data_IF_241538252407
#
_entry.id   IF_241538252407
#
_cell.length_a   1.000
_cell.length_b   1.000
_cell.length_c   1.000
_cell.angle_alpha   90.00
_cell.angle_beta   90.00
_cell.angle_gamma   90.00
#
_symmetry.space_group_name_H-M   'P 1'
#
loop_
_entity.id
_entity.type
_entity.pdbx_description
1 polymer ?
#
# COMPACT_ATOMS: atom_id res chain seq x y z
N UNK A 1 -7.47 9.23 -10.47
CA UNK A 1 -6.53 8.11 -10.34
C UNK A 1 -6.23 8.18 -12.42
N UNK A 2 -5.08 7.68 -12.55
CA UNK A 2 -4.92 7.74 -14.02
C UNK A 2 -3.73 6.06 -13.98
N UNK A 3 -3.87 5.22 -14.86
CA UNK A 3 -3.60 3.87 -15.51
C UNK A 3 -2.94 3.78 -16.74
N UNK A 4 -2.04 3.03 -17.03
CA UNK A 4 -1.17 3.49 -18.01
C UNK A 4 -0.61 2.08 -18.52
N UNK A 5 -0.37 2.39 -20.07
CA UNK A 5 0.38 0.66 -19.96
C UNK A 5 1.52 0.75 -20.25
N UNK A 6 2.19 -0.37 -20.45
CA UNK A 6 3.77 -0.51 -20.49
C UNK A 6 4.39 0.38 -21.47
N UNK A 7 3.89 1.02 -22.28
CA UNK A 7 4.12 1.98 -23.43
C UNK A 7 4.06 3.46 -23.43
N UNK A 8 3.69 3.55 -22.24
CA UNK A 8 3.11 5.02 -21.54
C UNK A 8 2.07 5.67 -21.97
N UNK A 9 1.28 5.24 -22.99
CA UNK A 9 -0.22 5.48 -23.39
C UNK A 9 -1.13 5.20 -22.05
N UNK A 10 -1.89 6.23 -21.89
CA UNK A 10 -2.95 6.30 -20.80
C UNK A 10 -3.88 5.03 -21.06
N UNK A 11 -4.18 3.91 -20.07
CA UNK A 11 -5.07 3.47 -20.15
C UNK A 11 -6.49 3.70 -19.80
N UNK A 12 -5.81 4.14 -18.37
CA UNK A 12 -7.74 4.40 -17.74
C UNK A 12 -6.95 6.19 -16.98
N UNK A 13 -8.07 7.04 -17.12
CA UNK A 13 -8.39 7.95 -15.91
C UNK A 13 -9.48 7.79 -15.27
N UNK A 14 -9.67 7.87 -14.05
CA UNK A 14 -11.00 7.74 -13.19
C UNK A 14 -10.91 8.91 -12.33
N UNK A 15 -12.28 9.83 -12.05
CA UNK A 15 -12.24 10.76 -11.38
C UNK A 15 -13.34 10.20 -10.13
N UNK A 16 -12.73 10.53 -9.00
CA UNK A 16 -14.03 9.73 -8.03
C UNK A 16 -14.59 11.20 -7.22
N UNK A 17 -16.15 10.66 -6.57
CA UNK A 17 -16.23 11.59 -5.80
C UNK A 17 -15.60 11.28 -4.72
N UNK A 18 -15.69 12.30 -3.24
CA UNK A 18 -15.14 12.09 -2.43
C UNK A 18 -15.49 10.61 -1.41
N UNK A 19 -16.63 9.93 -1.93
CA UNK A 19 -17.17 8.45 -1.22
C UNK A 19 -16.43 7.41 -2.13
N UNK A 20 -15.99 7.28 -3.27
CA UNK A 20 -15.79 6.21 -4.06
C UNK A 20 -16.46 6.28 -5.35
N UNK A 21 -17.82 7.11 -5.58
CA UNK A 21 -18.29 6.96 -6.63
C UNK A 21 -17.30 7.76 -7.74
N UNK A 22 -17.06 6.70 -9.07
CA UNK A 22 -17.03 7.37 -10.10
C UNK A 22 -17.69 8.21 -11.15
N UNK A 23 -17.55 9.71 -11.42
CA UNK A 23 -17.60 10.40 -12.02
C UNK A 23 -17.47 10.77 -13.50
N UNK A 24 -16.53 10.27 -14.05
CA UNK A 24 -15.26 10.55 -15.60
C UNK A 24 -14.51 9.23 -15.44
N UNK A 25 -14.90 8.59 -16.31
CA UNK A 25 -13.71 7.44 -17.02
C UNK A 25 -13.79 7.65 -18.42
N UNK A 26 -12.52 8.17 -18.72
CA UNK A 26 -11.79 8.13 -20.09
C UNK A 26 -11.27 6.87 -20.59
N UNK A 27 -11.49 5.92 -21.16
CA UNK A 27 -11.32 4.53 -21.93
C UNK A 27 -10.66 4.12 -22.87
N UNK A 28 -9.93 3.63 -22.26
CA UNK A 28 -9.74 2.09 -23.50
C UNK A 28 -9.67 0.80 -22.43
N UNK A 29 -10.62 -0.18 -22.87
CA UNK A 29 -11.03 -1.15 -22.36
C UNK A 29 -10.17 -2.04 -21.85
N UNK A 30 -9.73 -2.41 -20.54
CA UNK A 30 -9.72 -3.55 -19.42
C UNK A 30 -9.33 -3.30 -18.02
N UNK A 31 -10.22 -4.10 -17.35
CA UNK A 31 -9.81 -4.80 -16.32
C UNK A 31 -8.49 -4.86 -14.74
N UNK A 32 -8.87 -3.37 -14.72
CA UNK A 32 -8.11 -2.82 -13.33
C UNK A 32 -9.39 -3.15 -12.04
N UNK A 33 -9.94 -4.06 -11.79
CA UNK A 33 -10.95 -4.53 -10.27
C UNK A 33 -10.41 -3.58 -9.15
N UNK A 34 -9.16 -3.22 -8.88
CA UNK A 34 -9.18 -2.21 -7.70
C UNK A 34 -9.13 -0.73 -8.30
N UNK A 35 -9.91 -0.19 -7.73
CA UNK A 35 -10.04 1.47 -7.73
C UNK A 35 -9.83 2.60 -6.77
N UNK A 36 -11.21 2.52 -5.83
CA UNK A 36 -11.16 3.64 -5.13
C UNK A 36 -10.24 3.08 -3.64
N UNK A 37 -9.22 3.84 -3.14
CA UNK A 37 -8.34 3.84 -2.30
C UNK A 37 -8.02 1.92 -1.80
N UNK A 38 -7.49 1.80 -3.61
CA UNK A 38 -6.87 0.45 -4.13
C UNK A 38 -7.70 -0.80 -3.48
N UNK A 39 -9.14 -0.74 -3.26
CA UNK A 39 -10.36 -1.57 -2.67
C UNK A 39 -11.21 -2.05 -4.28
N UNK A 40 -11.21 -3.20 -4.26
CA UNK A 40 -11.52 -4.02 -5.70
C UNK A 40 -12.40 -3.24 -5.46
N UNK A 41 -13.02 -2.87 -6.81
CA UNK A 41 -14.55 -3.04 -7.13
C UNK A 41 -15.15 -3.83 -7.71
N UNK A 42 -16.55 -4.53 -6.30
CA UNK A 42 -17.41 -5.53 -7.44
C UNK A 42 -18.47 -4.50 -7.87
N UNK A 43 -19.05 -5.13 -9.36
CA UNK A 43 -19.69 -4.68 -10.06
C UNK A 43 -21.13 -5.51 -10.13
N UNK A 44 -21.03 -6.67 -9.66
CA UNK A 44 -21.81 -7.90 -9.48
C UNK A 44 -23.48 -7.43 -8.85
N UNK A 45 -24.45 -7.60 -9.46
CA UNK A 45 -25.71 -7.03 -9.38
C UNK A 45 -26.04 -5.83 -9.36
N UNK A 46 -25.26 -4.70 -10.13
CA UNK A 46 -25.13 -3.58 -10.16
C UNK A 46 -25.24 -2.33 -8.89
N UNK A 47 -24.92 -3.44 -7.65
CA UNK A 47 -24.60 -2.63 -6.41
C UNK A 47 -23.03 -1.64 -6.31
N UNK A 48 -22.38 -1.57 -7.03
CA UNK A 48 -21.03 -1.24 -7.09
C UNK A 48 -20.47 -0.92 -5.73
N UNK A 49 -20.08 -2.41 -5.36
CA UNK A 49 -19.34 -2.00 -4.02
C UNK A 49 -17.73 -2.27 -3.92
N UNK A 50 -17.01 -1.34 -2.64
CA UNK A 50 -15.60 -2.03 -2.60
C UNK A 50 -15.64 -3.04 -1.30
N UNK A 51 -14.83 -3.60 -1.86
CA UNK A 51 -14.50 -4.81 -0.61
C UNK A 51 -13.03 -4.26 0.14
N UNK A 52 -13.71 -3.97 1.14
CA UNK A 52 -12.82 -3.35 2.73
C UNK A 52 -12.54 -4.65 3.63
N UNK A 53 -12.41 -5.52 2.86
CA UNK A 53 -12.00 -6.98 3.41
C UNK A 53 -13.36 -7.24 4.09
N UNK A 54 -13.79 -6.98 5.68
CA UNK A 54 -14.66 -7.01 6.60
C UNK A 54 -15.63 -6.95 6.31
N UNK A 55 -16.26 -5.53 5.53
CA UNK A 55 -17.30 -5.15 4.93
C UNK A 55 -17.03 -4.29 3.66
N UNK A 56 -18.41 -4.16 3.25
CA UNK A 56 -18.37 -4.04 1.44
C UNK A 56 -18.49 -2.05 1.57
N UNK A 57 -18.54 -1.54 1.18
CA UNK A 57 -18.63 -0.25 1.18
C UNK A 57 -19.23 0.50 -0.14
N UNK A 58 -20.41 0.47 0.11
CA UNK A 58 -21.34 1.06 -0.96
C UNK A 58 -20.90 2.18 -1.66
N UNK A 59 -20.85 2.76 -2.91
CA UNK A 59 -20.63 3.71 -3.31
C UNK A 59 -22.03 4.66 -3.79
N UNK A 60 -22.86 4.00 -3.83
CA UNK A 60 -24.69 4.77 -4.51
C UNK A 60 -24.82 5.74 -2.90
N UNK A 61 -24.32 4.30 -2.02
CA UNK A 61 -24.81 5.20 -0.28
C UNK A 61 -23.87 5.02 0.11
N UNK A 62 -23.06 5.70 0.42
CA UNK A 62 -21.98 6.43 0.77
C UNK A 62 -21.30 5.81 2.88
N UNK A 63 -21.60 4.44 2.95
CA UNK A 63 -21.86 3.56 3.59
C UNK A 63 -21.94 2.31 3.86
N UNK A 64 -21.09 1.79 4.90
CA UNK A 64 -20.66 0.20 4.85
C UNK A 64 -22.13 -0.20 4.33
N UNK A 65 -22.18 -1.72 4.25
CA UNK A 65 -23.71 -2.26 3.87
C UNK A 65 -23.77 -3.18 4.77
N UNK A 66 -22.90 -3.62 6.25
CA UNK A 66 -23.06 -4.22 6.87
C UNK A 66 -22.62 -3.44 8.26
N UNK A 67 -23.52 -4.09 9.59
CA UNK A 67 -22.39 -2.68 10.99
C UNK A 67 -21.48 -3.23 11.09
N UNK A 68 -20.45 -2.20 11.46
CA UNK A 68 -19.05 -2.27 12.05
C UNK A 68 -18.93 -2.99 13.23
N UNK A 69 -18.21 -4.24 13.24
CA UNK A 69 -17.74 -5.03 14.04
C UNK A 69 -17.35 -4.52 15.07
N UNK A 70 -17.12 -3.49 15.20
CA UNK A 70 -16.65 -2.52 16.17
C UNK A 70 -17.69 -1.61 16.80
N UNK A 71 -19.02 -1.42 16.20
CA UNK A 71 -20.31 -0.58 16.58
C UNK A 71 -19.83 -0.02 17.95
N UNK A 72 -20.20 -1.03 18.95
CA UNK A 72 -20.34 -0.91 20.16
C UNK A 72 -19.18 0.31 21.25
N UNK A 73 -17.88 0.20 19.90
CA UNK A 73 -16.74 0.89 20.68
C UNK A 73 -17.23 3.02 20.43
N UNK A 74 -18.11 3.45 19.24
CA UNK A 74 -18.08 4.45 19.01
C UNK A 74 -19.80 4.75 18.98
N UNK A 75 -20.84 4.70 20.56
CA UNK A 75 -21.94 5.12 20.50
C UNK A 75 -22.30 6.42 20.02
N UNK A 76 -21.37 7.02 19.66
CA UNK A 76 -22.18 8.48 19.07
C UNK A 76 -22.12 8.78 17.35
N UNK A 77 -21.85 7.06 16.95
CA UNK A 77 -21.14 7.31 15.41
C UNK A 77 -21.76 6.16 15.27
N UNK A 78 -23.45 6.25 13.99
CA UNK A 78 -23.53 5.46 13.02
C UNK A 78 -22.67 4.11 12.69
N UNK A 79 -23.00 2.81 12.89
CA UNK A 79 -22.14 1.44 12.98
C UNK A 79 -21.93 1.69 11.38
N UNK A 80 -22.78 2.12 10.53
CA UNK A 80 -22.31 2.37 8.90
C UNK A 80 -21.50 3.35 8.20
N UNK A 81 -21.31 4.23 9.30
CA UNK A 81 -20.52 5.33 8.41
C UNK A 81 -19.31 4.49 8.42
N UNK A 82 -19.23 5.68 6.83
CA UNK A 82 -17.36 5.08 6.20
C UNK A 82 -16.30 6.61 6.75
N UNK A 83 -15.33 6.06 7.70
CA UNK A 83 -14.32 7.14 7.88
C UNK A 83 -14.81 7.82 8.61
N UNK A 84 -16.35 8.20 9.33
CA UNK A 84 -16.58 9.60 10.33
C UNK A 84 -17.28 10.40 9.32
N UNK A 85 -17.24 9.78 8.00
CA UNK A 85 -17.98 11.12 7.06
C UNK A 85 -16.64 11.64 5.89
N UNK A 86 -15.46 11.55 6.85
CA UNK A 86 -14.29 12.36 5.84
C UNK A 86 -13.35 11.34 5.04
N UNK A 87 -14.13 11.03 4.08
CA UNK A 87 -13.50 10.29 3.43
C UNK A 87 -11.66 11.15 2.12
N UNK A 88 -12.10 11.91 1.98
CA UNK A 88 -11.08 12.76 1.65
C UNK A 88 -9.64 13.04 2.61
N UNK A 89 -9.92 12.92 3.62
CA UNK A 89 -8.74 12.51 4.43
C UNK A 89 -9.09 11.42 5.67
N UNK A 90 -9.42 10.24 5.28
CA UNK A 90 -9.49 9.55 6.06
C UNK A 90 -9.84 7.82 5.00
N UNK A 91 -9.28 6.81 5.42
CA UNK A 91 -9.55 5.36 4.73
C UNK A 91 -9.62 4.63 5.90
N UNK A 92 -10.45 3.22 5.36
CA UNK A 92 -10.22 2.50 6.56
C UNK A 92 -9.84 0.95 5.70
N UNK A 93 -8.40 0.46 6.54
CA UNK A 93 -7.95 -0.32 5.34
C UNK A 93 -8.15 -1.46 5.44
N UNK A 94 -9.37 -1.87 6.34
CA UNK A 94 -9.52 -3.12 6.99
C UNK A 94 -10.89 -3.55 6.91
N UNK A 95 -11.83 -2.37 7.12
CA UNK A 95 -13.41 -2.17 7.52
C UNK A 95 -13.66 -2.38 8.97
N UNK A 96 -12.33 -2.34 9.53
CA UNK A 96 -12.85 -2.21 11.14
C UNK A 96 -12.53 -1.10 12.01
N UNK A 97 -11.24 -0.52 11.41
CA UNK A 97 -10.69 0.63 12.07
C UNK A 97 -10.39 1.68 10.98
N UNK A 98 -11.03 2.75 11.26
CA UNK A 98 -9.77 3.98 10.90
C UNK A 98 -8.88 4.89 11.18
N UNK A 99 -8.08 5.17 9.94
CA UNK A 99 -6.68 5.86 9.73
C UNK A 99 -7.29 7.07 9.31
N UNK A 100 -6.46 8.43 10.28
CA UNK A 100 -6.25 9.55 9.48
C UNK A 100 -5.11 9.98 8.09
N UNK A 101 -5.47 11.14 7.60
CA UNK A 101 -4.49 11.91 7.05
C UNK A 101 -4.44 13.30 7.47
N UNK A 102 -3.83 13.82 7.61
CA UNK A 102 -3.94 15.64 8.31
C UNK A 102 -3.04 16.02 6.75
N UNK A 103 -3.43 17.23 6.56
CA UNK A 103 -2.52 17.92 5.95
C UNK A 103 -2.55 19.19 7.03
N UNK A 104 -1.87 19.22 8.13
CA UNK A 104 -1.53 20.07 8.89
C UNK A 104 -0.04 20.70 8.53
N UNK A 105 0.00 21.74 7.44
CA UNK A 105 0.46 22.60 6.82
C UNK A 105 2.38 21.97 6.68
N UNK A 106 2.39 20.57 6.26
CA UNK A 106 3.78 20.25 5.36
C UNK A 106 3.30 19.49 4.00
N UNK A 107 4.07 19.21 3.24
CA UNK A 107 3.85 19.10 1.81
C UNK A 107 3.43 17.73 1.47
N UNK A 108 3.46 16.67 2.42
CA UNK A 108 3.27 15.26 2.06
C UNK A 108 2.69 14.16 3.43
N UNK A 109 1.75 13.56 3.05
CA UNK A 109 1.32 12.26 3.82
C UNK A 109 1.96 11.62 4.84
N UNK A 110 1.86 11.60 6.29
CA UNK A 110 2.22 10.68 7.09
C UNK A 110 1.47 10.01 7.32
N UNK A 111 1.89 9.07 8.04
CA UNK A 111 0.93 7.77 8.87
C UNK A 111 1.16 8.13 9.94
N UNK A 112 0.08 8.25 11.24
CA UNK A 112 0.07 8.19 12.48
C UNK A 112 -0.83 7.39 13.19
N UNK A 113 0.58 7.32 14.84
CA UNK A 113 0.40 6.25 15.83
C UNK A 113 -1.16 6.09 16.24
N UNK A 114 -1.63 5.07 16.86
CA UNK A 114 -3.06 4.84 17.63
C UNK A 114 -1.93 4.44 18.96
N UNK A 115 -2.70 4.94 20.13
CA UNK A 115 -1.08 4.35 21.43
C UNK A 115 -1.81 3.26 22.17
N UNK A 116 -2.91 2.36 21.83
CA UNK A 116 -3.24 1.37 22.40
C UNK A 116 -2.73 -0.13 21.07
N UNK A 117 -1.74 -0.71 21.60
CA UNK A 117 -1.35 -1.83 20.97
C UNK A 117 -2.16 -3.30 21.32
N UNK A 118 -3.03 -3.14 22.41
CA UNK A 118 -4.22 -4.55 22.72
C UNK A 118 -5.30 -3.28 23.12
N UNK A 119 -6.37 -3.91 23.11
CA UNK A 119 -7.89 -3.70 23.14
C UNK A 119 -8.34 -4.84 23.77
N UNK A 120 -8.58 -4.95 25.24
CA UNK A 120 -9.44 -6.20 26.02
C UNK A 120 -10.61 -6.01 25.52
N UNK A 121 -11.44 -6.78 25.13
CA UNK A 121 -12.54 -6.50 24.51
C UNK A 121 -13.82 -6.62 25.57
N UNK A 122 -13.24 -7.46 26.80
CA UNK A 122 -14.67 -8.09 27.59
C UNK A 122 -15.08 -9.76 27.06
N UNK A 123 -14.70 -10.24 25.70
CA UNK A 123 -15.38 -10.73 25.37
C UNK A 123 -14.19 -12.33 25.19
N UNK A 124 -15.19 -13.35 25.08
CA UNK A 124 -14.35 -14.28 25.80
C UNK A 124 -14.64 -15.76 24.05
N UNK A 125 -13.72 -16.14 23.96
CA UNK A 125 -14.12 -17.29 22.84
C UNK A 125 -15.02 -18.61 23.18
N UNK A 126 -15.07 -19.46 22.07
CA UNK A 126 -15.29 -20.97 22.12
C UNK A 126 -14.49 -21.41 23.15
N UNK A 127 -13.49 -21.22 23.70
CA UNK A 127 -12.36 -22.19 24.23
C UNK A 127 -12.13 -21.22 25.69
N UNK A 128 -13.04 -20.07 26.03
CA UNK A 128 -13.08 -19.23 27.24
C UNK A 128 -12.15 -18.16 27.35
N UNK A 129 -11.12 -18.03 26.28
CA UNK A 129 -10.06 -17.14 26.11
C UNK A 129 -10.80 -15.56 25.65
N UNK A 130 -10.13 -14.50 26.44
CA UNK A 130 -10.41 -13.07 26.30
C UNK A 130 -10.26 -12.64 24.59
N UNK A 131 -10.75 -12.70 24.29
CA UNK A 131 -10.27 -11.96 22.57
C UNK A 131 -9.76 -10.61 22.17
N UNK A 132 -8.38 -10.64 22.00
CA UNK A 132 -7.75 -9.52 22.57
C UNK A 132 -7.76 -9.15 21.04
N UNK A 133 -8.11 -7.79 20.70
CA UNK A 133 -8.07 -6.91 19.54
C UNK A 133 -6.40 -6.17 19.45
N UNK A 134 -5.90 -6.64 18.85
CA UNK A 134 -4.23 -6.12 18.60
C UNK A 134 -3.88 -5.16 17.31
N UNK A 135 -3.90 -3.61 17.86
CA UNK A 135 -2.99 -3.23 16.95
C UNK A 135 -2.33 -3.13 16.51
N UNK A 136 -2.01 -2.78 15.05
CA UNK A 136 -0.56 -3.09 14.67
C UNK A 136 0.80 -2.24 14.80
N UNK A 137 1.38 -2.85 15.67
CA UNK A 137 2.90 -2.52 16.60
C UNK A 137 3.17 -1.26 15.80
N UNK A 138 3.66 -1.43 14.66
CA UNK A 138 4.43 -1.00 13.34
C UNK A 138 4.13 -0.80 12.01
N UNK A 139 4.23 0.03 11.14
CA UNK A 139 3.95 0.02 9.87
C UNK A 139 5.24 0.25 8.92
N UNK A 140 5.36 -0.51 7.58
CA UNK A 140 6.20 -0.44 7.06
C UNK A 140 5.99 -0.04 5.95
N UNK A 141 6.02 1.29 4.97
CA UNK A 141 5.93 1.81 3.70
C UNK A 141 6.88 1.59 2.89
N UNK A 142 6.80 1.00 1.55
CA UNK A 142 7.96 1.08 0.67
C UNK A 142 6.80 2.00 -0.39
N UNK A 143 7.76 2.71 -0.69
CA UNK A 143 7.12 3.61 -2.27
C UNK A 143 8.10 3.84 -3.09
N UNK A 144 7.75 2.74 -3.99
CA UNK A 144 9.14 2.61 -5.09
C UNK A 144 8.35 2.51 -6.42
N UNK A 145 8.46 2.11 -7.48
CA UNK A 145 8.56 2.57 -9.09
C UNK A 145 8.42 1.15 -9.64
N UNK A 146 7.12 0.95 -10.65
CA UNK A 146 7.31 0.14 -11.26
C UNK A 146 7.98 -0.22 -12.38
N UNK A 147 8.93 0.93 -12.59
CA UNK A 147 10.72 0.63 -13.55
C UNK A 147 11.49 1.13 -12.63
N UNK A 148 11.57 0.65 -11.31
CA UNK A 148 12.77 0.09 -10.22
C UNK A 148 14.05 -0.69 -11.17
N UNK A 149 15.23 -0.01 -10.43
CA UNK A 149 16.41 -0.89 -11.89
C UNK A 149 17.49 -0.64 -10.86
N UNK A 150 18.34 -1.77 -10.47
CA UNK A 150 19.77 -1.61 -10.09
C UNK A 150 20.70 -0.70 -10.80
N UNK A 151 21.81 0.11 -10.09
CA UNK A 151 22.74 1.14 -10.97
C UNK A 151 23.66 -0.11 -10.90
N UNK A 152 24.55 0.74 -11.24
CA UNK A 152 26.06 0.61 -11.55
C UNK A 152 26.49 -0.88 -10.07
N UNK A 153 27.14 -1.93 -11.14
CA UNK A 153 27.17 -2.97 -10.19
C UNK A 153 26.26 -4.29 -9.55
N UNK A 154 24.73 -3.76 -9.94
CA UNK A 154 23.55 -4.57 -9.88
C UNK A 154 23.16 -3.99 -8.48
N UNK A 155 23.70 -2.75 -7.72
CA UNK A 155 23.27 -1.94 -6.04
C UNK A 155 22.17 -1.16 -6.21
N UNK A 156 21.26 -0.96 -5.47
CA UNK A 156 19.91 -0.56 -5.15
C UNK A 156 20.32 0.66 -5.00
N UNK A 157 21.84 1.37 -4.58
CA UNK A 157 22.64 3.00 -4.51
C UNK A 157 23.38 2.66 -5.18
N UNK A 158 23.38 1.85 -6.89
CA UNK A 158 24.56 2.27 -7.42
C UNK A 158 24.28 3.36 -8.56
N UNK A 159 25.61 4.01 -8.74
CA UNK A 159 25.08 5.32 -10.08
C UNK A 159 23.93 4.46 -11.27
N UNK A 160 22.67 5.23 -11.34
CA UNK A 160 21.98 5.45 -11.99
C UNK A 160 21.02 4.52 -11.39
N UNK A 161 20.65 3.94 -10.34
CA UNK A 161 19.59 3.03 -9.61
C UNK A 161 18.32 4.11 -9.58
N UNK A 162 17.14 3.33 -9.78
CA UNK A 162 15.94 3.31 -9.21
C UNK A 162 15.62 2.96 -7.96
N UNK A 163 15.36 3.75 -6.89
CA UNK A 163 15.07 2.51 -6.01
C UNK A 163 13.91 3.02 -4.87
N UNK A 164 13.60 2.24 -4.31
CA UNK A 164 12.19 2.24 -3.27
C UNK A 164 12.74 3.39 -2.56
N UNK A 165 12.13 3.99 -1.51
CA UNK A 165 12.22 4.12 0.25
C UNK A 165 11.06 3.55 0.98
N UNK A 166 12.06 2.80 1.86
CA UNK A 166 11.40 2.06 2.83
C UNK A 166 10.68 3.58 4.11
N UNK A 167 9.69 3.68 4.90
CA UNK A 167 9.26 4.31 5.65
C UNK A 167 8.47 3.32 6.86
N UNK A 168 9.59 3.79 7.93
CA UNK A 168 9.03 2.66 9.22
C UNK A 168 8.51 3.63 10.30
N UNK A 169 6.91 3.65 10.74
CA UNK A 169 6.20 3.94 11.82
C UNK A 169 6.63 3.27 12.76
N UNK A 170 7.50 3.51 13.87
CA UNK A 170 8.14 2.61 14.86
C UNK A 170 6.27 2.36 16.02
N UNK A 171 7.16 1.63 16.74
CA UNK A 171 6.21 1.39 18.37
C UNK A 171 6.21 2.49 19.22
N UNK A 172 7.42 3.69 18.89
CA UNK A 172 7.60 4.54 20.07
C UNK A 172 6.70 5.98 20.03
N UNK A 173 5.67 5.53 19.47
CA UNK A 173 4.56 6.42 19.05
C UNK A 173 4.93 7.48 17.87
N UNK A 174 4.22 8.65 17.61
CA UNK A 174 3.96 9.36 16.20
C UNK A 174 5.54 9.89 15.90
N UNK A 175 6.46 10.51 16.59
CA UNK A 175 7.43 10.75 16.53
C UNK A 175 8.51 9.80 16.23
N UNK A 176 8.23 8.47 15.96
CA UNK A 176 8.91 7.81 15.81
C UNK A 176 9.33 6.99 14.09
N UNK A 177 9.84 7.69 13.39
CA UNK A 177 9.65 7.75 11.72
C UNK A 177 11.02 7.63 11.38
N UNK A 178 10.98 6.52 10.66
CA UNK A 178 12.31 6.34 9.73
C UNK A 178 12.34 6.08 8.55
N UNK A 179 13.26 6.78 7.94
CA UNK A 179 13.15 6.75 6.32
C UNK A 179 14.77 5.98 6.09
N UNK A 180 14.18 4.63 5.07
CA UNK A 180 15.84 3.93 4.86
C UNK A 180 15.47 4.29 3.23
N UNK A 181 16.90 3.36 2.73
CA UNK A 181 16.86 3.11 1.09
C UNK A 181 16.45 1.75 1.05
N UNK A 182 15.15 1.33 -0.03
CA UNK A 182 15.04 0.18 -0.46
C UNK A 182 15.16 0.42 -1.65
N UNK A 183 14.44 -1.18 -1.90
CA UNK A 183 13.97 -2.00 -3.20
C UNK A 183 12.92 -2.57 -2.94
N UNK A 184 11.62 -2.59 -4.14
CA UNK A 184 10.47 -3.51 -4.29
C UNK A 184 10.45 -4.21 -5.51
N UNK A 185 11.04 -4.42 -6.44
CA UNK A 185 11.43 -5.38 -7.30
C UNK A 185 12.47 -6.35 -6.77
N UNK A 186 12.49 -7.57 -7.71
CA UNK A 186 13.25 -8.47 -7.49
C UNK A 186 14.75 -8.48 -8.48
N UNK A 187 15.65 -9.20 -8.15
CA UNK A 187 16.98 -9.04 -8.94
C UNK A 187 17.23 -8.94 -10.24
N UNK A 188 15.58 -9.85 -10.54
CA UNK A 188 15.52 -10.24 -11.97
C UNK A 188 14.20 -9.85 -12.26
N UNK A 189 13.23 -9.05 -12.54
CA UNK A 189 11.92 -8.83 -12.64
C UNK A 189 11.37 -9.60 -13.76
N UNK A 190 12.12 -9.86 -14.88
CA UNK A 190 11.40 -10.96 -16.14
C UNK A 190 11.56 -12.11 -15.43
N UNK A 191 12.54 -12.64 -14.32
CA UNK A 191 12.80 -14.41 -14.02
C UNK A 191 11.90 -14.18 -13.29
N UNK A 192 11.82 -13.72 -11.75
CA UNK A 192 11.40 -14.39 -10.87
C UNK A 192 9.72 -13.20 -10.67
N UNK A 193 9.72 -12.06 -10.94
CA UNK A 193 8.23 -11.46 -10.54
C UNK A 193 8.17 -10.49 -9.31
N UNK A 194 7.96 -9.08 -9.06
CA UNK A 194 8.25 -8.73 -8.03
C UNK A 194 6.44 -9.25 -7.23
N UNK A 195 6.33 -9.36 -5.94
CA UNK A 195 4.91 -9.37 -5.17
C UNK A 195 3.87 -7.85 -5.98
N UNK A 196 2.65 -8.28 -5.85
CA UNK A 196 1.63 -6.68 -6.29
C UNK A 196 1.66 -5.80 -5.33
N UNK A 197 1.51 -4.83 -5.53
CA UNK A 197 0.99 -3.52 -4.95
C UNK A 197 0.08 -3.79 -4.02
N UNK A 198 -0.04 -3.17 -2.63
CA UNK A 198 -1.30 -3.44 -1.16
C UNK A 198 -0.62 -3.23 -0.32
N UNK A 199 -1.91 -3.75 0.57
CA UNK A 199 -0.81 -3.60 2.00
C UNK A 199 -1.10 -5.42 2.35
N UNK A 200 -0.33 -6.08 3.23
CA UNK A 200 0.06 -7.11 3.81
C UNK A 200 0.53 -7.02 5.55
N UNK A 201 0.21 -8.24 5.92
CA UNK A 201 0.59 -8.11 7.58
C UNK A 201 1.53 -8.94 7.14
N UNK A 202 2.19 -8.22 8.26
CA UNK A 202 4.03 -8.28 8.57
C UNK A 202 4.18 -9.06 9.78
N UNK A 203 4.73 -10.19 9.92
CA UNK A 203 5.29 -10.67 11.33
C UNK A 203 6.65 -11.27 11.42
N UNK A 204 7.25 -11.18 12.78
CA UNK A 204 8.30 -11.38 13.58
C UNK A 204 7.81 -13.14 13.15
N UNK A 205 8.81 -13.99 12.47
CA UNK A 205 8.95 -15.76 12.55
C UNK A 205 10.53 -15.50 13.25
N UNK A 206 10.46 -16.93 14.18
CA UNK A 206 11.28 -17.18 14.78
C UNK A 206 12.52 -18.07 14.28
N UNK A 207 11.61 -18.49 13.30
CA UNK A 207 12.01 -19.86 12.23
C UNK A 207 13.32 -18.92 11.58
N UNK A 208 12.91 -17.63 10.91
CA UNK A 208 13.21 -16.61 10.03
C UNK A 208 13.67 -17.10 8.66
N UNK A 209 14.21 -16.53 7.79
CA UNK A 209 14.85 -16.20 6.09
C UNK A 209 15.94 -17.44 6.34
N UNK A 210 15.57 -18.39 5.08
CA UNK A 210 16.64 -19.57 5.17
C UNK A 210 18.02 -18.70 4.27
N UNK A 211 19.20 -19.62 3.99
CA UNK A 211 20.00 -18.67 3.42
C UNK A 211 21.08 -17.81 4.05
N UNK A 212 21.59 -17.22 3.63
CA UNK A 212 22.89 -16.26 3.96
C UNK A 212 22.62 -14.60 4.35
N UNK A 213 21.20 -14.13 3.61
CA UNK A 213 21.00 -13.22 4.32
C UNK A 213 19.66 -13.41 5.24
N UNK A 214 20.18 -12.96 6.59
CA UNK A 214 18.87 -13.38 7.41
C UNK A 214 17.58 -11.99 7.60
N UNK A 215 17.27 -12.71 7.64
CA UNK A 215 15.74 -11.42 8.44
C UNK A 215 14.61 -12.54 9.25
N UNK A 216 13.96 -11.81 10.42
CA UNK A 216 12.75 -12.57 10.86
C UNK A 216 11.53 -11.93 10.05
N UNK A 217 11.25 -11.02 9.84
CA UNK A 217 10.25 -10.42 9.05
C UNK A 217 9.27 -10.28 7.82
N UNK A 218 8.93 -11.26 7.91
CA UNK A 218 8.25 -12.05 6.89
C UNK A 218 6.88 -11.16 6.59
N UNK A 219 6.14 -11.47 5.54
CA UNK A 219 4.43 -11.19 4.85
C UNK A 219 3.99 -12.26 5.11
N UNK A 220 2.51 -11.95 5.29
CA UNK A 220 1.21 -13.00 5.39
C UNK A 220 1.68 -14.27 5.69
N UNK A 221 2.79 -14.20 6.63
CA UNK A 221 3.00 -15.12 7.81
C UNK A 221 3.36 -16.53 7.10
N UNK A 222 4.56 -16.34 5.71
CA UNK A 222 4.77 -16.87 4.60
C UNK A 222 3.79 -17.26 3.55
N UNK A 223 2.20 -17.21 3.92
CA UNK A 223 1.30 -17.58 3.03
C UNK A 223 1.53 -16.69 1.75
N UNK A 224 0.69 -17.26 1.07
CA UNK A 224 0.24 -16.76 -0.58
C UNK A 224 0.15 -14.92 -0.59
N UNK A 225 0.94 -14.22 -1.70
CA UNK A 225 1.17 -13.23 -1.70
C UNK A 225 0.81 -12.97 -3.56
N UNK A 226 -0.37 -12.65 -4.26
CA UNK A 226 0.01 -12.18 -5.68
C UNK A 226 1.05 -11.18 -5.86
N UNK A 227 1.16 -11.87 -7.26
CA UNK A 227 2.33 -11.46 -8.00
C UNK A 227 1.78 -10.07 -8.47
N UNK A 228 2.85 -8.98 -8.90
CA UNK A 228 2.48 -7.69 -9.23
C UNK A 228 1.50 -8.08 -11.54
N UNK A 229 0.39 -7.17 -11.51
CA UNK A 229 -0.45 -7.80 -12.21
C UNK A 229 -0.55 -9.36 -12.80
N UNK A 230 -0.65 -9.79 -11.45
CA UNK A 230 -1.03 -11.68 -11.58
C UNK A 230 -0.39 -12.51 -12.69
N UNK A 231 0.95 -11.40 -12.61
CA UNK A 231 1.85 -12.05 -13.59
C UNK A 231 2.69 -13.79 -12.86
N UNK A 232 2.23 -14.89 -13.67
CA UNK A 232 2.86 -15.95 -13.75
C UNK A 232 4.28 -16.34 -13.36
N UNK A 233 5.23 -16.53 -12.18
CA UNK A 233 6.67 -16.48 -12.25
C UNK A 233 7.18 -17.68 -13.49
N UNK A 234 7.49 -17.35 -14.24
CA UNK A 234 8.51 -18.68 -15.15
C UNK A 234 9.21 -20.02 -14.35
N UNK A 235 9.83 -19.36 -13.16
CA UNK A 235 10.48 -20.05 -12.24
C UNK A 235 9.67 -21.28 -11.34
N UNK A 236 8.52 -20.90 -11.14
CA UNK A 236 7.86 -21.32 -10.46
C UNK A 236 6.02 -21.84 -10.91
N UNK A 237 6.26 -21.72 -12.48
CA UNK A 237 4.92 -22.49 -13.36
C UNK A 237 3.72 -22.50 -12.42
N UNK A 238 3.78 -23.57 -11.63
CA UNK A 238 2.88 -23.73 -10.73
C UNK A 238 2.51 -22.90 -9.42
N UNK A 239 2.77 -21.93 -9.28
CA UNK A 239 2.22 -21.23 -8.25
C UNK A 239 0.86 -19.78 -8.65
N UNK A 240 -0.36 -21.07 -9.04
CA UNK A 240 -1.11 -19.67 -9.63
C UNK A 240 -2.53 -20.55 -9.11
N UNK A 241 -3.01 -19.57 -8.35
CA UNK A 241 -4.16 -19.15 -7.73
C UNK A 241 -5.61 -19.99 -8.73
N UNK A 242 -6.73 -20.36 -7.89
CA UNK A 242 -7.81 -19.98 -8.67
C UNK A 242 -8.33 -19.46 -10.12
N UNK A 243 -8.03 -18.06 -9.53
CA UNK A 243 -8.50 -17.09 -11.15
C UNK A 243 -7.20 -17.17 -12.24
N UNK A 244 -5.95 -17.94 -12.14
CA UNK A 244 -5.37 -18.29 -12.70
C UNK A 244 -3.97 -17.04 -12.68
N UNK A 245 -3.87 -16.94 -11.48
CA UNK A 245 -3.17 -15.52 -10.96
C UNK A 245 -1.74 -15.51 -10.68
N UNK A 246 -0.71 -15.48 -10.82
CA UNK A 246 0.52 -15.99 -10.07
C UNK A 246 0.49 -15.31 -8.18
N UNK A 247 1.07 -16.38 -7.56
CA UNK A 247 1.86 -15.83 -6.47
C UNK A 247 2.75 -16.61 -6.06
N UNK A 248 2.78 -16.06 -4.58
CA UNK A 248 4.77 -16.44 -4.08
C UNK A 248 4.10 -16.34 -2.52
N UNK A 249 4.84 -17.03 -2.05
CA UNK A 249 4.70 -17.64 -0.74
C UNK A 249 6.35 -17.36 -0.09
N UNK A 250 6.49 -17.05 1.36
CA UNK A 250 7.71 -16.58 1.58
C UNK A 250 8.26 -15.67 1.55
N UNK A 251 7.53 -14.53 1.42
CA UNK A 251 8.35 -13.34 1.21
C UNK A 251 8.64 -12.50 2.61
N UNK A 252 9.79 -12.03 2.43
CA UNK A 252 10.03 -11.33 3.30
C UNK A 252 10.86 -10.15 3.42
N UNK A 253 11.04 -9.02 4.25
CA UNK A 253 11.82 -7.72 4.14
C UNK A 253 13.37 -8.00 4.94
N UNK A 254 14.40 -8.05 4.15
CA UNK A 254 15.56 -8.36 4.37
C UNK A 254 16.67 -7.25 3.93
N UNK A 255 18.07 -7.18 4.44
CA UNK A 255 19.19 -6.71 3.37
C UNK A 255 19.79 -7.17 2.08
N UNK A 256 20.25 -6.28 1.30
CA UNK A 256 20.71 -6.67 0.07
C UNK A 256 22.08 -7.23 0.69
N UNK A 257 22.71 -8.01 -0.10
CA UNK A 257 23.99 -8.03 -0.39
C UNK A 257 25.18 -6.63 0.18
N UNK A 258 26.41 -7.32 0.91
CA UNK A 258 27.37 -6.39 1.16
C UNK A 258 27.83 -5.14 0.27
N UNK A 259 27.36 -3.74 0.71
CA UNK A 259 27.60 -2.23 -0.76
C UNK A 259 26.04 -2.34 -1.13
N UNK A 260 25.22 -2.59 -0.90
CA UNK A 260 23.76 -2.65 -1.60
C UNK A 260 23.18 -3.09 -3.10
N UNK A 261 24.28 -4.33 -3.00
CA UNK A 261 24.29 -5.31 -4.12
C UNK A 261 22.84 -6.15 -4.00
N UNK A 262 22.02 -6.16 -4.99
CA UNK A 262 20.90 -7.13 -5.23
C UNK A 262 20.55 -7.77 -6.78
N UNK A 263 21.77 -8.22 -7.18
CA UNK A 263 21.40 -8.63 -8.68
C UNK A 263 21.51 -10.31 -8.19
N UNK A 264 21.04 -11.64 -9.43
CA UNK A 264 20.76 -12.85 -9.33
C UNK A 264 20.01 -13.52 -8.28
N UNK A 265 20.22 -13.93 -7.14
CA UNK A 265 18.75 -14.38 -6.45
C UNK A 265 18.67 -13.80 -5.02
N UNK A 266 19.14 -12.73 -4.66
CA UNK A 266 19.48 -11.92 -3.61
C UNK A 266 17.91 -11.64 -3.11
N UNK A 267 16.81 -11.02 -4.26
CA UNK A 267 14.90 -11.44 -3.58
C UNK A 267 14.92 -11.52 -5.55
N UNK A 268 14.12 -12.69 -4.77
CA UNK A 268 13.27 -13.47 -5.77
C UNK A 268 11.90 -13.28 -6.16
N UNK A 269 11.50 -11.69 -4.79
CA UNK A 269 9.89 -11.51 -4.05
C UNK A 269 9.84 -10.29 -3.28
N UNK A 270 11.35 -10.62 -2.45
CA UNK A 270 11.70 -10.16 -1.51
C UNK A 270 11.31 -8.73 -0.98
N UNK A 271 11.12 -7.88 -0.45
CA UNK A 271 11.27 -6.48 0.02
C UNK A 271 12.94 -6.06 0.62
N UNK A 272 13.33 -5.09 0.15
CA UNK A 272 14.91 -4.82 0.57
C UNK A 272 15.24 -3.61 1.12
N UNK A 273 16.03 -3.76 2.00
CA UNK A 273 16.55 -2.34 2.52
C UNK A 273 18.35 -2.04 2.34
N UNK A 274 18.75 -1.16 2.47
CA UNK A 274 20.25 -1.06 2.15
C UNK A 274 20.74 -1.89 3.40
N UNK A 275 21.87 -1.97 3.50
CA UNK A 275 22.79 -2.81 4.45
C UNK A 275 22.80 -1.68 5.22
N UNK A 276 23.31 -0.79 4.49
CA UNK A 276 24.02 0.68 6.00
C UNK A 276 22.96 0.74 6.58
N UNK A 277 21.39 0.46 6.61
CA UNK A 277 20.19 0.77 7.00
C UNK A 277 20.04 -0.25 8.02
N UNK A 278 20.22 -1.38 7.44
CA UNK A 278 19.64 -2.47 7.66
C UNK A 278 19.68 -2.94 9.92
N UNK A 279 20.47 -2.53 10.30
CA UNK A 279 21.03 -2.48 11.42
C UNK A 279 19.71 -1.57 12.16
N UNK A 280 19.49 -0.22 11.90
CA UNK A 280 18.46 1.00 11.59
C UNK A 280 17.17 0.29 11.80
N UNK A 281 17.17 -0.20 10.91
CA UNK A 281 15.59 -0.44 10.58
C UNK A 281 15.01 -1.83 11.77
N UNK A 282 16.61 -2.86 11.87
CA UNK A 282 16.02 -3.84 12.88
C UNK A 282 16.06 -3.44 14.32
N UNK A 283 16.20 -2.63 14.70
CA UNK A 283 16.48 -1.43 15.68
C UNK A 283 15.11 -1.00 16.12
N UNK A 284 14.63 -0.59 15.37
CA UNK A 284 13.03 0.24 15.47
C UNK A 284 11.97 -1.01 15.60
N UNK A 285 12.31 -2.05 14.65
CA UNK A 285 11.08 -3.18 14.82
C UNK A 285 11.50 -4.03 16.09
N UNK A 286 12.81 -3.75 16.86
CA UNK A 286 12.61 -4.49 17.91
C UNK A 286 11.53 -4.71 18.84
N UNK A 287 11.31 -5.71 19.04
CA UNK A 287 10.12 -5.80 19.84
C UNK A 287 8.78 -6.42 19.19
N UNK A 288 8.74 -5.49 17.89
CA UNK A 288 7.50 -6.11 17.46
C UNK A 288 7.50 -7.75 16.80
N UNK A 289 6.13 -7.79 16.96
CA UNK A 289 5.79 -8.86 16.54
C UNK A 289 4.80 -9.06 15.53
N UNK A 290 3.78 -8.07 15.50
CA UNK A 290 2.63 -7.83 14.44
C UNK A 290 2.90 -6.35 13.27
N UNK A 291 2.76 -6.40 12.58
CA UNK A 291 2.88 -4.93 11.67
C UNK A 291 2.48 -5.16 10.36
N UNK A 292 2.41 -3.86 9.77
CA UNK A 292 1.62 -3.71 8.38
C UNK A 292 2.73 -3.56 7.35
N UNK A 293 2.52 -4.44 6.74
CA UNK A 293 3.45 -3.70 5.26
C UNK A 293 2.92 -2.99 3.67
N UNK A 294 2.77 -1.64 3.84
CA UNK A 294 2.32 -1.17 2.27
C UNK A 294 3.32 -1.01 1.54
N UNK A 295 3.46 -1.87 0.32
CA UNK A 295 4.20 -1.92 -1.26
C UNK A 295 2.91 -0.75 -1.81
N UNK A 296 3.93 0.39 -2.52
CA UNK A 296 3.20 1.23 -3.65
C UNK A 296 4.08 1.43 -4.40
N UNK A 297 3.73 1.41 -5.83
CA UNK A 297 4.98 1.85 -6.85
C UNK A 297 4.37 3.01 -7.69
N UNK A 298 4.69 4.15 -7.72
CA UNK A 298 4.74 4.96 -8.84
C UNK A 298 4.80 4.69 -9.99
N UNK A 299 4.70 5.14 -10.95
CA UNK A 299 4.72 5.01 -12.58
C UNK A 299 5.40 6.95 -12.98
N UNK A 300 6.26 6.91 -13.27
CA UNK A 300 6.84 7.96 -13.57
C UNK A 300 7.19 8.03 -14.70
N UNK A 301 6.71 8.97 -15.78
CA UNK A 301 7.57 8.64 -17.15
C UNK A 301 8.12 9.85 -17.20
N UNK A 302 8.96 10.63 -18.02
CA UNK A 302 9.95 11.34 -18.08
C UNK A 302 9.09 12.80 -19.46
N UNK A 303 8.54 13.25 -19.36
CA UNK A 303 8.04 13.54 -20.56
C UNK A 303 9.24 15.24 -20.80
N UNK A 304 9.44 14.92 -21.91
CA UNK A 304 10.55 16.05 -22.78
C UNK A 304 9.78 16.87 -22.84
N UNK A 305 10.44 18.07 -21.96
CA UNK A 305 9.80 19.78 -21.74
C UNK A 305 9.68 20.34 -23.32
N UNK A 306 9.62 19.78 -24.51
CA UNK A 306 10.12 19.84 -25.74
C UNK A 306 8.45 20.54 -26.77
N UNK A 307 7.00 20.47 -26.17
CA UNK A 307 5.99 20.40 -26.47
C UNK A 307 5.00 21.55 -25.63
N UNK A 308 5.40 21.86 -24.67
CA UNK A 308 4.85 23.24 -24.34
C UNK A 308 5.27 24.32 -25.00
N UNK A 309 4.20 24.20 -25.96
CA UNK A 309 4.14 25.64 -26.78
C UNK A 309 3.02 26.25 -26.41
N UNK A 310 2.70 26.90 -25.59
CA UNK A 310 1.30 27.10 -25.24
C UNK A 310 0.13 27.45 -26.03
N UNK A 311 -0.91 26.98 -26.19
CA UNK A 311 -2.09 27.08 -26.46
C UNK A 311 -2.91 27.54 -25.71
N UNK A 312 -3.38 29.15 -26.29
CA UNK A 312 -4.22 30.02 -25.43
C UNK A 312 -5.46 28.81 -25.14
N UNK A 313 -5.77 28.95 -23.59
CA UNK A 313 -6.63 28.94 -23.33
C UNK A 313 -7.79 29.44 -23.47
N UNK A 314 -9.38 29.65 -24.30
CA UNK A 314 -10.31 30.00 -24.26
C UNK A 314 -10.78 30.94 -22.68
N UNK A 315 -10.39 32.14 -22.41
CA UNK A 315 -11.68 32.67 -21.31
C UNK A 315 -12.97 32.22 -21.03
N UNK A 316 -13.72 31.55 -20.33
CA UNK A 316 -14.74 31.54 -19.82
C UNK A 316 -14.75 31.69 -18.43
N UNK A 317 -15.90 33.54 -17.80
CA UNK A 317 -15.90 33.35 -16.41
C UNK A 317 -14.91 34.59 -15.90
N UNK A 318 -15.54 35.94 -15.95
CA UNK A 318 -15.11 36.82 -14.90
C UNK A 318 -15.87 37.05 -14.17
N UNK A 319 -15.38 37.66 -13.07
CA UNK A 319 -15.50 37.96 -11.73
C UNK A 319 -17.41 38.53 -11.44
N UNK A 320 -17.18 38.67 -10.03
CA UNK A 320 -17.69 39.50 -8.80
C UNK A 320 -17.46 38.95 -7.71
N UNK A 321 -16.54 39.21 -6.42
CA UNK A 321 -16.31 39.61 -5.16
C UNK A 321 -16.95 40.67 -4.86
N UNK A 322 -18.15 40.89 -4.18
CA UNK A 322 -18.20 41.83 -3.36
C UNK A 322 -17.70 41.91 -1.79
N UNK A 323 -16.55 43.09 -1.84
CA UNK A 323 -16.00 42.86 -0.80
C UNK A 323 -16.67 44.72 -0.24
N UNK A 324 -16.80 45.17 0.63
CA UNK A 324 -17.10 46.19 1.58
C UNK A 324 -16.17 47.00 2.11
N UNK A 325 -16.45 48.39 2.62
CA UNK A 325 -15.34 49.23 3.46
C UNK A 325 -14.38 49.90 2.25
N UNK A 326 -14.91 51.38 1.95
CA UNK A 326 -14.87 52.32 3.28
C UNK A 326 -16.44 53.01 3.39
#
# INVERSE_FOLDING_TARGET
>A
RMVVDQGGAVAQITHYYPFGMSFAESTNASKQPYKYNGKELDMENNLNTYDYETRLLSVAVPRFTTMDPLAEKYYSISPYVYVGNNPIIRTDPTGMAWFYYSLDGKKDPTWNWRDEDEYNTGVYDTNGDEVVLKGTEAVVVFKGYRNEKLGKGNKINGDGAKTATATVYGPKGSDDIHIYTGYTMTSNAQRFGPIDEGIYDGNYDVNGKTGKLKSHWVLNHRGPIRMLDGKINPNAPSQIDSNGEGYKTGIFIHSTNKNGGAGGYVSTGCLLIHPDHWSGFNNVMSGVKNFKVQVIRQIIYKTPLTNFIGQEVPRLYSYKFFNKTD
#
